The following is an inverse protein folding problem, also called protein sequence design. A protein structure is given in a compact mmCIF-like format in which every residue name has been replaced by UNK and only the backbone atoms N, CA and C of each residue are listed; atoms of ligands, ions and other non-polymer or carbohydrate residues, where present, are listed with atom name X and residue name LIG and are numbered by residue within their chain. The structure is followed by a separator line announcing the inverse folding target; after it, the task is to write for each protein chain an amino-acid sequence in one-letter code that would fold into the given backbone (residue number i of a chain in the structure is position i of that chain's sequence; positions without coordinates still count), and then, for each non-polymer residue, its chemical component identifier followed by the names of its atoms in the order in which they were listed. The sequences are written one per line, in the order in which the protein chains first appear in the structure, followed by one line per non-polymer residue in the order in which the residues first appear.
data_IF_854767410074
#
_entry.id   IF_854767410074
#
_cell.length_a   1.000
_cell.length_b   1.000
_cell.length_c   1.000
_cell.angle_alpha   90.00
_cell.angle_beta   90.00
_cell.angle_gamma   90.00
#
_symmetry.space_group_name_H-M   'P 1'
#
loop_
_entity.id
_entity.type
_entity.pdbx_description
1 polymer ?
#
# COMPACT_ATOMS: atom_id res chain seq x y z
N UNK A 1 23.20 8.88 -23.05
CA UNK A 1 21.92 9.68 -22.81
C UNK A 1 21.28 8.77 -21.74
N UNK A 2 21.22 9.50 -20.95
CA UNK A 2 20.59 8.30 -19.98
C UNK A 2 19.00 8.75 -20.00
N UNK A 3 18.66 7.27 -20.19
CA UNK A 3 17.43 6.66 -19.81
C UNK A 3 16.72 6.26 -18.51
N UNK A 4 16.58 7.85 -17.87
CA UNK A 4 15.91 7.71 -16.77
C UNK A 4 14.39 7.32 -16.67
N UNK A 5 14.60 5.83 -16.37
CA UNK A 5 13.24 5.06 -16.21
C UNK A 5 11.63 5.89 -15.87
N UNK A 6 11.12 7.09 -15.94
CA UNK A 6 10.43 7.42 -14.80
C UNK A 6 8.94 6.85 -14.91
N UNK A 7 9.34 5.41 -14.53
CA UNK A 7 8.44 4.47 -14.10
C UNK A 7 7.14 5.18 -13.52
N UNK A 8 5.83 5.73 -14.36
CA UNK A 8 5.13 6.16 -13.86
C UNK A 8 4.36 5.31 -12.53
N UNK A 9 4.19 6.12 -11.40
CA UNK A 9 4.09 5.87 -10.19
C UNK A 9 3.08 4.70 -9.99
N UNK A 10 3.77 3.54 -9.50
CA UNK A 10 3.34 2.80 -8.42
C UNK A 10 1.72 3.49 -7.68
N UNK A 11 0.49 2.60 -8.16
CA UNK A 11 -0.71 4.08 -7.70
C UNK A 11 -0.22 3.48 -5.84
N UNK A 12 -0.07 4.66 -5.43
CA UNK A 12 0.26 5.19 -3.75
C UNK A 12 -0.92 5.19 -2.86
N UNK A 13 -0.95 4.52 -1.95
CA UNK A 13 -2.43 4.76 -1.41
C UNK A 13 -1.93 4.94 0.09
N UNK A 14 -2.16 6.28 0.88
CA UNK A 14 -1.25 6.94 1.88
C UNK A 14 -2.51 6.12 2.99
N UNK A 15 -1.83 5.04 4.14
CA UNK A 15 -2.63 4.77 4.82
C UNK A 15 -2.44 5.67 6.09
N UNK A 16 -3.25 4.81 7.85
CA UNK A 16 -3.26 5.97 9.06
C UNK A 16 -2.69 4.87 9.73
N UNK A 17 -2.86 3.07 8.75
CA UNK A 17 -2.56 1.93 10.00
C UNK A 17 -1.57 0.99 8.62
N UNK A 18 -0.60 0.30 9.87
CA UNK A 18 -0.42 -0.50 9.68
C UNK A 18 -1.31 -1.66 8.75
N UNK A 19 -2.12 -2.36 9.61
CA UNK A 19 -2.92 -2.85 8.73
C UNK A 19 -4.05 -2.20 7.76
N UNK A 20 -3.29 -2.98 6.71
CA UNK A 20 -3.96 -2.15 5.12
C UNK A 20 -4.80 -3.13 4.88
N UNK A 21 -6.63 -3.13 4.67
CA UNK A 21 -7.63 -3.72 3.87
C UNK A 21 -7.20 -3.52 2.01
N UNK A 22 -6.85 -4.18 1.97
CA UNK A 22 -6.40 -3.94 -0.12
C UNK A 22 -7.84 -4.40 -0.22
N UNK A 23 -9.21 -4.41 -0.83
CA UNK A 23 -10.23 -4.75 -1.44
C UNK A 23 -10.12 -4.78 -2.82
N UNK A 24 -8.94 -4.61 -3.75
CA UNK A 24 -8.86 -4.81 -5.03
C UNK A 24 -9.89 -3.33 -5.76
N UNK A 25 -9.65 -3.96 -7.15
CA UNK A 25 -10.39 -2.83 -7.88
C UNK A 25 -12.17 -3.42 -8.29
N UNK A 26 -12.54 -3.56 -7.66
CA UNK A 26 -13.97 -4.21 -7.71
C UNK A 26 -14.68 -4.67 -9.25
N UNK A 27 -13.67 -5.41 -9.86
CA UNK A 27 -13.86 -5.80 -11.22
C UNK A 27 -13.06 -7.02 -11.29
N UNK A 28 -13.59 -8.06 -12.70
CA UNK A 28 -13.10 -9.74 -12.27
C UNK A 28 -12.14 -9.88 -12.18
N UNK A 29 -10.86 -8.85 -12.50
CA UNK A 29 -9.50 -9.03 -12.43
C UNK A 29 -8.90 -8.79 -11.00
N UNK A 30 -9.64 -8.27 -10.25
CA UNK A 30 -9.42 -7.71 -8.63
C UNK A 30 -9.29 -8.98 -8.11
N UNK A 31 -8.45 -9.13 -6.71
CA UNK A 31 -7.95 -10.19 -5.84
C UNK A 31 -9.72 -9.89 -4.89
N UNK A 32 -9.46 -10.54 -4.32
CA UNK A 32 -10.79 -10.85 -2.88
C UNK A 32 -10.59 -9.60 -1.72
N UNK A 33 -10.90 -9.30 -0.87
CA UNK A 33 -10.24 -8.51 0.00
C UNK A 33 -9.41 -9.38 1.15
N UNK A 34 -7.72 -8.77 1.18
CA UNK A 34 -6.64 -8.98 2.06
C UNK A 34 -6.16 -7.93 2.48
N UNK A 35 -5.83 -8.68 3.65
CA UNK A 35 -5.16 -8.05 4.82
C UNK A 35 -3.53 -7.88 4.70
N UNK A 36 -3.28 -6.86 4.41
CA UNK A 36 -1.81 -6.46 4.27
C UNK A 36 -1.03 -5.55 5.75
N UNK A 37 0.14 -6.55 6.30
CA UNK A 37 0.58 -5.52 7.33
C UNK A 37 1.85 -4.89 7.35
N UNK A 38 2.13 -3.54 7.38
CA UNK A 38 3.18 -2.96 7.38
C UNK A 38 4.17 -3.05 8.26
N UNK A 39 5.31 -4.12 7.72
CA UNK A 39 6.41 -4.78 8.74
C UNK A 39 7.17 -3.66 9.91
N UNK A 40 6.86 -3.63 11.22
CA UNK A 40 7.74 -3.16 12.14
C UNK A 40 9.08 -2.37 11.17
N UNK A 41 9.47 -0.78 10.94
CA UNK A 41 10.61 0.04 10.29
C UNK A 41 10.36 -0.07 8.64
N UNK A 42 9.38 -0.40 8.36
CA UNK A 42 9.40 -0.26 6.68
C UNK A 42 8.23 1.06 6.94
N UNK A 43 8.19 1.70 6.02
CA UNK A 43 6.71 2.71 6.23
C UNK A 43 5.88 2.74 4.90
N UNK A 44 5.65 1.83 4.28
CA UNK A 44 5.06 0.80 2.75
C UNK A 44 5.35 -0.75 2.91
N UNK A 45 3.86 -0.98 2.13
CA UNK A 45 3.85 -2.14 1.83
C UNK A 45 3.47 -2.53 0.20
N UNK A 46 3.54 -3.16 -0.44
CA UNK A 46 3.09 -3.49 -2.00
C UNK A 46 2.02 -4.61 -1.85
N UNK A 47 0.88 -4.77 -2.59
CA UNK A 47 0.18 -5.63 -2.77
C UNK A 47 0.20 -6.16 -3.81
N UNK A 48 0.54 -7.79 -3.92
CA UNK A 48 1.10 -8.34 -4.91
C UNK A 48 -0.34 -8.40 -6.08
N UNK A 49 -1.18 -8.57 -5.88
CA UNK A 49 -1.93 -8.50 -6.71
C UNK A 49 -2.18 -7.30 -7.67
N UNK A 50 -2.71 -6.31 -6.54
CA UNK A 50 -3.24 -4.42 -7.49
C UNK A 50 -1.70 -3.86 -7.77
N UNK A 51 -0.76 -4.50 -7.42
CA UNK A 51 0.65 -4.04 -7.70
C UNK A 51 0.43 -2.51 -6.68
N UNK A 52 -0.24 -1.96 -5.92
CA UNK A 52 -0.67 -0.93 -5.50
C UNK A 52 0.17 -0.86 -4.29
N UNK A 53 0.91 0.38 -4.20
CA UNK A 53 1.91 1.04 -3.12
C UNK A 53 1.18 1.40 -1.81
N UNK A 54 0.87 0.80 -0.72
CA UNK A 54 0.16 1.37 0.72
C UNK A 54 1.15 2.09 1.26
N UNK A 55 1.21 3.32 1.54
CA UNK A 55 2.46 4.09 2.45
C UNK A 55 1.50 4.48 4.07
N UNK A 56 2.59 4.10 4.85
CA UNK A 56 2.21 4.76 6.28
C UNK A 56 2.01 6.46 6.16
N UNK A 57 0.84 7.33 6.90
CA UNK A 57 1.44 8.42 6.28
C UNK A 57 1.84 8.86 8.12
N UNK A 58 3.15 10.06 7.86
CA UNK A 58 3.66 10.28 8.84
C UNK A 58 2.87 10.48 10.04
N UNK A 59 1.43 10.77 10.00
CA UNK A 59 0.66 11.04 11.41
C UNK A 59 0.08 9.82 11.91
N UNK A 60 0.53 8.42 11.00
CA UNK A 60 -0.24 7.30 11.33
C UNK A 60 0.52 6.56 12.68
N UNK A 61 1.72 7.62 13.23
CA UNK A 61 2.55 6.56 14.24
C UNK A 61 1.82 6.75 15.48
N UNK A 62 0.71 7.21 15.80
CA UNK A 62 -0.71 6.56 17.15
C UNK A 62 -1.56 5.55 17.16
N UNK A 63 -0.42 4.70 17.03
CA UNK A 63 -1.71 3.53 17.61
C UNK A 63 -2.93 3.50 18.47
N UNK A 64 -4.31 3.68 18.30
CA UNK A 64 -4.91 3.33 19.37
C UNK A 64 -5.11 2.34 19.34
N UNK A 65 -4.52 1.31 20.19
CA UNK A 65 -4.58 0.19 20.99
C UNK A 65 -6.22 0.22 20.91
N UNK A 66 -6.91 -0.91 20.11
CA UNK A 66 -7.98 -1.26 21.10
C UNK A 66 -8.40 -2.48 20.64
#
# INVERSE_FOLDING_TARGET
MEHTPTFPVTETVEVTSHEVACDGIGTALGHPRVFLHIKPGERDVVCPYCSRRFVLAEKAAADPVH
#
